data_IF_674977481742
#
_entry.id   IF_674977481742
#
_cell.length_a   1.000
_cell.length_b   1.000
_cell.length_c   1.000
_cell.angle_alpha   90.00
_cell.angle_beta   90.00
_cell.angle_gamma   90.00
#
_symmetry.space_group_name_H-M   'P 1'
#
loop_
_entity.id
_entity.type
_entity.pdbx_description
1 polymer ?
#
# COMPACT_ATOMS: atom_id res chain seq x y z
N UNK A 1 10.62 -6.97 -5.78
CA UNK A 1 9.50 -6.97 -5.00
C UNK A 1 10.15 -5.32 -4.35
N UNK A 2 8.98 -4.32 -4.97
CA UNK A 2 9.48 -3.01 -3.99
C UNK A 2 8.64 -2.84 -2.53
N UNK A 3 9.73 -2.41 -1.79
CA UNK A 3 8.61 -2.73 -0.55
C UNK A 3 9.70 -1.57 0.65
N UNK A 4 8.45 -0.78 1.03
CA UNK A 4 9.06 0.54 1.90
C UNK A 4 8.29 -0.03 3.04
N UNK A 5 8.81 0.26 4.30
CA UNK A 5 8.70 0.07 5.56
C UNK A 5 8.14 1.24 6.22
N UNK A 6 7.00 1.92 6.86
CA UNK A 6 6.69 2.61 7.45
C UNK A 6 5.86 2.84 8.92
N UNK A 7 7.07 3.01 10.06
CA UNK A 7 6.64 2.59 11.23
C UNK A 7 5.78 1.13 11.62
N UNK A 8 6.42 0.45 10.45
CA UNK A 8 6.69 -1.29 11.16
C UNK A 8 5.82 -1.56 10.37
N UNK A 9 4.78 -0.77 9.15
CA UNK A 9 4.52 -1.36 8.28
C UNK A 9 4.71 -1.61 7.05
N UNK A 10 4.79 -2.70 5.85
CA UNK A 10 5.50 -3.15 4.92
C UNK A 10 4.03 -2.44 3.75
N UNK A 11 4.83 -1.73 3.10
CA UNK A 11 3.85 -0.98 2.28
C UNK A 11 5.18 -2.04 0.97
N UNK A 12 4.01 -2.88 -0.02
CA UNK A 12 4.40 -3.85 -0.89
C UNK A 12 3.29 -3.50 -2.15
N UNK A 13 3.82 -4.01 -3.48
CA UNK A 13 3.73 -3.93 -4.46
C UNK A 13 4.25 -5.10 -5.29
N UNK A 14 3.54 -6.01 -6.02
CA UNK A 14 3.97 -7.10 -7.13
C UNK A 14 4.30 -6.97 -8.54
N UNK A 15 5.42 -7.18 -9.09
CA UNK A 15 5.50 -7.65 -10.92
C UNK A 15 4.15 -7.69 -11.60
N UNK A 16 3.40 -8.69 -10.97
CA UNK A 16 2.03 -9.04 -11.58
C UNK A 16 1.05 -7.72 -11.27
N UNK A 17 1.39 -6.69 -10.62
CA UNK A 17 0.26 -5.45 -10.17
C UNK A 17 0.38 -5.04 -11.57
N UNK A 18 1.06 -4.63 -12.49
CA UNK A 18 1.86 -4.30 -13.37
C UNK A 18 0.17 -3.33 -14.36
N UNK A 19 -1.13 -4.16 -14.12
CA UNK A 19 -2.21 -3.57 -15.54
C UNK A 19 -3.40 -3.15 -14.24
N UNK A 20 -2.87 -3.16 -13.16
CA UNK A 20 -3.86 -2.52 -11.91
C UNK A 20 -3.36 -1.19 -12.15
N UNK A 21 -4.21 -0.05 -11.52
CA UNK A 21 -4.02 1.19 -11.04
C UNK A 21 -2.88 1.04 -10.04
N UNK A 22 -2.50 2.07 -9.31
CA UNK A 22 -1.50 2.27 -8.55
C UNK A 22 -2.07 1.47 -7.30
N UNK A 23 -1.60 0.40 -6.79
CA UNK A 23 -1.93 0.12 -5.02
C UNK A 23 -0.87 -0.07 -4.48
N UNK A 24 -1.24 -0.52 -3.35
CA UNK A 24 -0.37 -1.09 -2.08
C UNK A 24 -0.70 -2.27 -1.56
N UNK A 25 0.14 -3.57 -0.77
CA UNK A 25 -0.20 -4.19 0.05
C UNK A 25 0.18 -3.97 1.08
N UNK A 26 -0.24 -3.37 2.38
CA UNK A 26 0.16 -3.27 3.79
C UNK A 26 0.32 -4.89 4.74
N UNK A 27 1.49 -5.18 4.91
CA UNK A 27 1.55 -6.16 5.73
C UNK A 27 2.00 -5.82 7.03
N UNK A 28 1.48 -6.71 8.25
CA UNK A 28 1.95 -6.85 9.24
C UNK A 28 1.55 -7.88 9.92
N UNK A 29 2.64 -8.41 10.23
CA UNK A 29 2.19 -10.18 10.96
C UNK A 29 1.59 -11.13 9.44
N UNK A 30 -0.09 -11.55 10.40
CA UNK A 30 -0.46 -12.19 9.32
C UNK A 30 -1.51 -11.11 8.77
N UNK A 31 -1.72 -10.03 9.15
CA UNK A 31 -2.70 -9.33 8.54
C UNK A 31 -2.04 -8.44 7.24
N UNK A 32 -3.15 -8.48 6.34
CA UNK A 32 -2.89 -7.52 4.99
C UNK A 32 -4.01 -6.69 4.37
N UNK A 33 -3.76 -5.51 3.92
CA UNK A 33 -4.93 -5.21 3.05
C UNK A 33 -4.41 -4.53 1.92
N UNK A 34 -5.18 -4.58 1.14
CA UNK A 34 -4.79 -3.61 -0.27
C UNK A 34 -5.68 -2.29 -0.39
N UNK A 35 -4.52 -1.40 -0.90
CA UNK A 35 -5.04 0.01 -0.73
C UNK A 35 -5.02 0.61 -1.94
N UNK A 36 -5.60 1.38 -2.82
CA UNK A 36 -5.65 1.96 -3.80
C UNK A 36 -5.01 3.62 -3.64
N UNK A 37 -4.29 3.82 -4.45
CA UNK A 37 -3.09 4.96 -4.22
C UNK A 37 -3.77 6.67 -5.04
N UNK A 38 -4.62 6.35 -5.54
CA UNK A 38 -5.32 7.29 -6.28
C UNK A 38 -6.56 7.22 -6.59
N UNK A 39 -7.78 7.30 -5.86
CA UNK A 39 -7.53 8.28 -4.63
C UNK A 39 -7.51 6.79 -3.29
N UNK A 40 -7.10 6.93 -2.32
CA UNK A 40 -6.88 5.87 -0.97
C UNK A 40 -7.91 5.80 -1.05
N UNK A 41 -8.19 4.29 -0.81
CA UNK A 41 -8.99 3.65 -0.78
C UNK A 41 -8.78 2.68 -0.80
N UNK A 42 -9.55 1.88 0.33
CA UNK A 42 -9.55 0.16 0.80
C UNK A 42 -9.50 -0.75 0.03
N UNK A 43 -9.69 -1.18 -0.69
CA UNK A 43 -10.03 -2.50 -1.80
C UNK A 43 -10.28 -4.24 -0.68
N UNK A 44 -9.70 -4.40 0.19
CA UNK A 44 -9.97 -5.31 1.04
C UNK A 44 -9.00 -5.31 2.35
N UNK A 45 -9.16 -5.76 3.41
CA UNK A 45 -8.61 -6.08 4.95
C UNK A 45 -8.73 -6.72 5.52
N UNK A 46 -7.66 -7.75 5.87
CA UNK A 46 -7.82 -8.95 6.33
C UNK A 46 -7.03 -9.29 7.61
N UNK A 47 -7.47 -9.23 8.82
CA UNK A 47 -6.94 -9.18 10.12
C UNK A 47 -7.06 -8.10 11.09
N UNK A 48 -6.63 -6.83 10.38
CA UNK A 48 -6.89 -5.19 10.72
C UNK A 48 -8.25 -5.23 11.47
N UNK A 49 -8.18 -4.40 12.79
CA UNK A 49 -9.26 -3.55 12.94
C UNK A 49 -9.19 -2.70 12.83
N UNK A 50 -10.49 -1.66 13.14
CA UNK A 50 -10.87 -0.41 12.32
C UNK A 50 -9.65 0.68 12.73
N UNK A 51 -9.59 0.75 13.96
CA UNK A 51 -8.56 1.60 14.41
C UNK A 51 -7.24 1.27 13.87
N UNK A 52 -6.67 0.38 13.89
CA UNK A 52 -5.73 -0.33 12.73
C UNK A 52 -6.00 0.53 11.33
N UNK A 53 -6.93 0.28 11.13
CA UNK A 53 -6.58 0.21 9.22
C UNK A 53 -6.81 1.68 9.78
N UNK A 54 -7.84 2.72 10.49
CA UNK A 54 -7.72 4.18 10.37
C UNK A 54 -6.08 4.89 10.04
N UNK A 55 -5.29 4.04 10.70
CA UNK A 55 -4.09 4.45 11.03
C UNK A 55 -3.03 4.59 10.16
N UNK A 56 -3.65 2.64 9.44
CA UNK A 56 -2.88 2.62 7.95
C UNK A 56 -3.08 3.52 6.72
N UNK A 57 -4.31 3.67 6.73
CA UNK A 57 -4.93 5.21 5.82
C UNK A 57 -4.19 6.19 6.00
N UNK A 58 -3.92 6.80 7.17
CA UNK A 58 -3.42 8.19 7.09
C UNK A 58 -1.83 7.65 7.09
N UNK A 59 -1.10 7.06 7.29
CA UNK A 59 -0.07 6.84 6.70
C UNK A 59 0.16 6.96 5.13
N UNK A 60 -0.87 6.06 4.85
CA UNK A 60 -0.82 5.97 3.33
C UNK A 60 -1.11 7.50 2.71
N UNK A 61 -1.94 8.04 3.12
CA UNK A 61 -2.36 9.71 2.57
C UNK A 61 -0.78 10.35 2.91
N UNK A 62 -0.41 10.12 3.92
CA UNK A 62 0.76 11.23 4.42
C UNK A 62 2.08 10.50 3.46
N UNK A 63 2.07 9.73 2.81
CA UNK A 63 2.94 8.83 2.15
C UNK A 63 2.98 8.88 0.76
N UNK A 64 1.78 9.14 -0.11
CA UNK A 64 1.19 9.04 -1.16
C UNK A 64 2.08 9.00 -2.45
N UNK A 65 2.31 10.60 -2.55
CA UNK A 65 3.57 10.89 -3.59
C UNK A 65 4.99 9.83 -3.73
N UNK A 66 5.47 9.78 -2.12
CA UNK A 66 6.71 8.92 -2.23
C UNK A 66 6.08 7.68 -2.79
N UNK A 67 5.08 6.58 -2.17
CA UNK A 67 4.72 5.38 -3.06
C UNK A 67 4.07 5.58 -4.16
N UNK A 68 3.52 6.47 -5.05
CA UNK A 68 3.16 6.43 -6.13
C UNK A 68 5.06 6.96 -6.76
N UNK A 69 5.44 7.19 -6.46
CA UNK A 69 7.09 7.13 -7.22
C UNK A 69 7.86 6.44 -7.41
N UNK A 70 7.78 5.08 -6.22
CA UNK A 70 7.91 3.90 -5.98
C UNK A 70 7.66 2.84 -7.22
N UNK A 71 5.91 3.67 -7.33
CA UNK A 71 5.25 2.48 -8.53
C UNK A 71 5.69 2.72 -9.74
N UNK A 72 5.81 4.24 -10.14
CA UNK A 72 5.82 4.62 -11.35
C UNK A 72 7.17 4.21 -11.78
N UNK A 73 8.24 4.81 -10.95
CA UNK A 73 9.67 4.26 -11.48
C UNK A 73 9.90 2.87 -11.74
N UNK A 74 9.03 1.85 -11.43
CA UNK A 74 9.21 0.04 -10.95
C UNK A 74 8.22 -0.11 -12.09
N UNK A 75 7.40 0.62 -12.27
CA UNK A 75 6.31 0.18 -13.74
C UNK A 75 6.50 0.97 -15.27
N UNK A 76 7.46 1.91 -15.16
CA UNK A 76 7.50 2.83 -16.31
C UNK A 76 8.70 2.34 -17.31
N UNK A 77 9.09 1.14 -17.25
CA UNK A 77 10.60 0.83 -17.85
C UNK A 77 10.06 -0.04 -19.04
#
# INVERSE_FOLDING_TARGET
MPTTVIEGYKFRFYASDRNDPPHVHVLHDKNEAKIWLQPVVVEYSHGYNSLELSRILKLTRRNQNRLLEVWNGYFSK
#
